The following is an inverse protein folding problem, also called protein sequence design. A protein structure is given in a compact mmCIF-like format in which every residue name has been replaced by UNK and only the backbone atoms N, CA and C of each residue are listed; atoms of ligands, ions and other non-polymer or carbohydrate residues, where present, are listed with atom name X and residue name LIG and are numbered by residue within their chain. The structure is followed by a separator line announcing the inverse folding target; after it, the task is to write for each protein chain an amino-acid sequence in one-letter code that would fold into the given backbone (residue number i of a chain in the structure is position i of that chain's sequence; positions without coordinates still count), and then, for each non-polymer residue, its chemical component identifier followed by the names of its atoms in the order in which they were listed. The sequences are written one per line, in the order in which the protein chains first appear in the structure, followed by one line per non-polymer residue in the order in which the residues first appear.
data_IF_502858238506
#
_entry.id   IF_502858238506
#
_cell.length_a   1.000
_cell.length_b   1.000
_cell.length_c   1.000
_cell.angle_alpha   90.00
_cell.angle_beta   90.00
_cell.angle_gamma   90.00
#
_symmetry.space_group_name_H-M   'P 1'
#
loop_
_entity.id
_entity.type
_entity.pdbx_description
1 polymer ?
#
# COMPACT_ATOMS: atom_id res chain seq x y z
N UNK A 1 30.75 -13.23 -5.03
CA UNK A 1 30.55 -13.12 -3.95
C UNK A 1 30.02 -11.86 -2.83
N UNK A 2 29.97 -11.61 -1.66
CA UNK A 2 29.35 -10.39 -1.28
C UNK A 2 29.97 -9.52 -2.34
N UNK A 3 28.68 -8.57 -2.18
CA UNK A 3 29.16 -6.79 -2.27
C UNK A 3 29.95 -6.36 -1.55
N UNK A 4 31.44 -5.40 -1.82
CA UNK A 4 31.95 -4.74 -0.47
C UNK A 4 31.38 -3.43 -0.44
N UNK A 5 30.44 -2.88 -1.26
CA UNK A 5 30.17 -1.83 -0.87
C UNK A 5 28.83 -1.69 -0.53
N UNK A 6 29.22 -1.20 1.38
CA UNK A 6 28.82 -1.34 2.21
C UNK A 6 28.49 0.04 2.81
N UNK A 7 27.29 0.48 3.28
CA UNK A 7 26.87 2.04 3.98
C UNK A 7 28.25 1.61 5.37
N UNK A 8 28.83 3.20 6.02
CA UNK A 8 29.59 3.65 6.35
C UNK A 8 28.90 4.87 7.14
N UNK A 9 29.74 5.29 8.04
CA UNK A 9 29.41 6.51 9.73
C UNK A 9 28.12 6.16 10.28
N UNK A 10 27.83 4.83 10.66
CA UNK A 10 26.54 4.59 11.19
C UNK A 10 25.08 3.89 10.58
N UNK A 11 25.25 4.21 9.07
CA UNK A 11 24.16 3.67 8.22
C UNK A 11 23.64 2.59 7.97
N UNK A 12 24.68 1.41 8.52
CA UNK A 12 23.99 -0.25 8.67
C UNK A 12 23.13 0.01 9.94
N UNK A 13 22.89 0.55 10.22
CA UNK A 13 21.61 0.38 11.80
C UNK A 13 20.05 0.57 10.95
N UNK A 14 19.88 1.30 9.33
CA UNK A 14 19.03 1.70 8.57
C UNK A 14 19.13 0.93 7.02
N UNK A 15 20.30 0.64 6.50
CA UNK A 15 20.55 0.57 5.46
C UNK A 15 21.14 -0.68 4.95
N UNK A 16 21.50 -1.68 4.24
CA UNK A 16 21.69 -2.52 3.71
C UNK A 16 23.08 -2.26 2.69
N UNK A 17 23.70 -3.25 2.85
CA UNK A 17 25.04 -2.62 1.50
C UNK A 17 24.11 -3.27 0.24
N UNK A 18 24.94 -2.70 -0.78
CA UNK A 18 24.15 -2.61 -1.91
C UNK A 18 24.23 -4.08 -2.75
N UNK A 19 23.08 -4.37 -3.30
CA UNK A 19 22.77 -5.13 -3.86
C UNK A 19 21.52 -5.50 -5.10
N UNK A 20 20.85 -6.58 -5.35
CA UNK A 20 20.23 -6.04 -6.57
C UNK A 20 18.99 -5.21 -6.90
N UNK A 21 18.57 -5.38 -5.13
CA UNK A 21 17.23 -4.36 -4.98
C UNK A 21 17.35 -2.91 -4.72
N UNK A 22 18.67 -3.18 -5.04
CA UNK A 22 19.47 -1.61 -4.77
C UNK A 22 18.98 -1.05 -6.28
N UNK A 23 18.51 -1.68 -7.44
CA UNK A 23 19.14 -1.21 -8.79
C UNK A 23 17.49 -1.70 -9.24
N UNK A 24 16.53 -2.20 -8.35
CA UNK A 24 15.08 -2.16 -8.84
C UNK A 24 14.41 -1.85 -8.21
N UNK A 25 13.42 -1.24 -8.36
CA UNK A 25 11.84 -0.41 -8.52
C UNK A 25 10.84 -1.33 -7.79
N UNK A 26 10.73 -1.92 -6.62
CA UNK A 26 9.26 -2.61 -6.59
C UNK A 26 8.04 -1.86 -6.88
N UNK A 27 7.24 -2.23 -7.22
CA UNK A 27 5.89 -2.21 -7.87
C UNK A 27 4.57 -3.02 -7.52
N UNK A 28 3.53 -2.39 -6.81
CA UNK A 28 2.75 -2.67 -5.74
C UNK A 28 1.22 -3.01 -6.75
N UNK A 29 0.41 -3.99 -6.85
CA UNK A 29 -0.52 -4.39 -7.67
C UNK A 29 -1.61 -4.60 -6.63
N UNK A 30 -3.30 -4.12 -6.83
CA UNK A 30 -4.00 -4.88 -5.81
C UNK A 30 -5.17 -4.93 -7.00
N UNK A 31 -5.91 -6.04 -6.32
CA UNK A 31 -7.05 -6.53 -7.48
C UNK A 31 -7.76 -6.67 -6.17
N UNK A 32 -9.48 -6.86 -6.17
CA UNK A 32 -10.26 -6.53 -4.59
C UNK A 32 -11.25 -7.35 -5.85
N UNK A 33 -11.69 -8.76 -5.25
CA UNK A 33 -12.94 -8.76 -5.80
C UNK A 33 -14.59 -8.50 -5.14
N UNK A 34 -15.36 -8.68 -5.99
CA UNK A 34 -16.77 -8.10 -5.37
C UNK A 34 -17.08 -8.30 -3.94
N UNK A 35 -17.21 -9.61 -4.13
CA UNK A 35 -17.23 -10.25 -1.83
C UNK A 35 -16.13 -9.42 -1.19
N UNK A 36 -14.89 -8.90 -1.60
CA UNK A 36 -13.81 -8.65 -0.95
C UNK A 36 -13.79 -7.24 -0.56
N UNK A 37 -14.61 -6.42 -1.73
CA UNK A 37 -15.12 -5.35 -1.68
C UNK A 37 -16.05 -4.88 -0.65
N UNK A 38 -17.25 -5.81 -0.51
CA UNK A 38 -17.96 -5.84 0.26
C UNK A 38 -17.55 -6.12 1.84
N UNK A 39 -16.60 -7.17 2.05
CA UNK A 39 -15.65 -7.55 3.00
C UNK A 39 -15.49 -6.08 3.81
N UNK A 40 -14.55 -5.65 3.05
CA UNK A 40 -13.77 -4.17 3.44
C UNK A 40 -14.04 -2.71 3.01
N UNK A 41 -15.06 -2.66 2.63
CA UNK A 41 -15.90 -2.01 2.05
C UNK A 41 -16.60 -0.34 3.08
N UNK A 42 -17.26 -1.34 4.38
CA UNK A 42 -17.50 -0.69 5.39
C UNK A 42 -16.72 0.43 6.14
N UNK A 43 -15.54 -0.78 6.69
CA UNK A 43 -14.43 -0.28 6.96
C UNK A 43 -13.44 1.34 6.19
N UNK A 44 -13.55 1.24 5.19
CA UNK A 44 -12.82 1.66 3.97
C UNK A 44 -13.79 3.20 4.11
N UNK A 45 -15.04 3.54 4.43
CA UNK A 45 -15.84 4.41 4.14
C UNK A 45 -15.55 4.92 6.00
N UNK A 46 -15.77 4.13 6.51
CA UNK A 46 -15.71 4.55 8.47
C UNK A 46 -14.58 5.18 8.49
N UNK A 47 -12.79 4.85 7.12
CA UNK A 47 -11.73 5.29 7.85
C UNK A 47 -12.24 6.68 6.97
N UNK A 48 -12.31 6.90 5.63
CA UNK A 48 -12.42 7.77 4.82
C UNK A 48 -13.04 8.65 5.63
N UNK A 49 -14.32 8.67 6.48
CA UNK A 49 -14.88 9.70 7.24
C UNK A 49 -14.37 10.63 8.29
N UNK A 50 -14.15 9.47 9.20
CA UNK A 50 -13.29 9.93 10.49
C UNK A 50 -11.79 11.12 9.83
N UNK A 51 -11.49 10.31 8.25
CA UNK A 51 -10.37 11.45 7.73
C UNK A 51 -11.05 12.85 7.23
N UNK A 52 -12.35 12.74 6.92
CA UNK A 52 -13.03 13.81 6.38
C UNK A 52 -12.67 13.77 4.85
N UNK A 53 -12.56 12.78 4.31
CA UNK A 53 -11.82 12.17 2.85
C UNK A 53 -13.09 12.07 2.00
N UNK A 54 -14.30 12.68 1.92
CA UNK A 54 -15.33 12.62 1.10
C UNK A 54 -15.67 11.90 -0.17
N UNK A 55 -14.93 12.21 -0.68
CA UNK A 55 -14.37 11.78 -2.43
C UNK A 55 -14.51 10.28 -2.27
N UNK A 56 -12.98 9.82 -1.26
CA UNK A 56 -12.78 8.33 -1.35
C UNK A 56 -13.48 7.50 -0.68
N UNK A 57 -14.63 7.76 0.27
CA UNK A 57 -15.77 7.33 0.86
C UNK A 57 -16.94 7.13 -0.12
N UNK A 58 -16.89 8.34 -0.74
CA UNK A 58 -17.93 7.93 -1.87
C UNK A 58 -17.65 7.32 -3.46
N UNK A 59 -16.71 7.38 -3.50
CA UNK A 59 -15.94 5.99 -4.82
C UNK A 59 -15.99 4.87 -3.85
N UNK A 60 -16.04 4.18 -3.11
CA UNK A 60 -16.76 3.02 -2.28
C UNK A 60 -18.54 3.09 -2.08
N UNK A 61 -18.89 4.01 -1.52
CA UNK A 61 -20.19 3.78 -1.74
C UNK A 61 -20.98 3.67 -3.01
N UNK A 62 -20.51 4.34 -3.91
CA UNK A 62 -21.28 4.39 -5.14
C UNK A 62 -21.16 2.60 -6.12
N UNK A 63 -19.69 1.65 -5.83
CA UNK A 63 -19.75 0.10 -6.21
C UNK A 63 -20.82 -0.58 -4.95
N UNK A 64 -20.50 0.02 -3.62
CA UNK A 64 -21.21 -1.36 -2.80
C UNK A 64 -22.41 -0.99 -3.22
N UNK A 65 -23.11 0.24 -3.71
CA UNK A 65 -24.83 0.34 -3.91
C UNK A 65 -25.00 -0.25 -5.25
N UNK A 66 -23.83 -0.42 -6.27
CA UNK A 66 -24.41 -1.17 -7.54
C UNK A 66 -23.96 -2.51 -7.32
N UNK A 67 -23.43 -3.24 -6.38
CA UNK A 67 -23.01 -4.52 -6.14
C UNK A 67 -24.24 -5.12 -4.78
N UNK A 68 -25.08 -4.43 -4.37
CA UNK A 68 -26.59 -4.63 -3.93
C UNK A 68 -27.27 -5.59 -4.76
#
# INVERSE_FOLDING_TARGET
GTNHTLPTHGYARSYSGVNLDSFLRKITFQELSKEGLKNLGPAIELMAEAEMLQAHKNAVTIRLNSLK
#
